data_IF_140113686924
#
_entry.id   IF_140113686924
#
_cell.length_a   1.000
_cell.length_b   1.000
_cell.length_c   1.000
_cell.angle_alpha   90.00
_cell.angle_beta   90.00
_cell.angle_gamma   90.00
#
_symmetry.space_group_name_H-M   'P 1'
#
loop_
_entity.id
_entity.type
_entity.pdbx_description
1 polymer ?
#
# COMPACT_ATOMS: atom_id res chain seq x y z
N UNK A 1 -2.80 -9.00 20.37
CA UNK A 1 -2.01 -8.44 19.06
C UNK A 1 -2.40 -6.97 19.16
N UNK A 2 -0.90 -6.31 19.06
CA UNK A 2 -0.81 -4.75 19.31
C UNK A 2 -2.05 -4.20 17.61
N UNK A 3 -2.58 -3.18 17.57
CA UNK A 3 -3.32 -2.56 16.63
C UNK A 3 -2.41 -2.28 15.57
N UNK A 4 -1.04 -1.61 15.99
CA UNK A 4 -0.22 -1.27 15.05
C UNK A 4 -0.10 -2.62 14.17
N UNK A 5 0.28 -3.76 14.82
CA UNK A 5 0.42 -5.10 14.09
C UNK A 5 -0.54 -4.87 13.02
N UNK A 6 -1.87 -5.12 13.62
CA UNK A 6 -2.83 -4.94 12.85
C UNK A 6 -3.00 -4.47 11.67
N UNK A 7 -3.00 -3.08 11.71
CA UNK A 7 -2.78 -1.80 10.75
C UNK A 7 -1.93 -2.35 9.27
N UNK A 8 -0.89 -2.85 9.72
CA UNK A 8 0.26 -3.49 8.74
C UNK A 8 0.13 -3.95 8.39
N UNK A 9 -0.84 -5.36 8.54
CA UNK A 9 -1.13 -6.28 7.77
C UNK A 9 -2.28 -5.83 6.98
N UNK A 10 -3.14 -5.17 7.57
CA UNK A 10 -3.79 -4.25 6.74
C UNK A 10 -3.31 -3.74 5.53
N UNK A 11 -2.49 -3.31 5.46
CA UNK A 11 -1.84 -2.44 4.45
C UNK A 11 -1.20 -3.17 3.43
N UNK A 12 -0.27 -4.16 4.16
CA UNK A 12 0.42 -5.12 3.60
C UNK A 12 -0.71 -6.10 2.70
N UNK A 13 -1.68 -6.20 3.38
CA UNK A 13 -2.36 -7.66 2.10
C UNK A 13 -2.98 -6.24 1.02
N UNK A 14 -3.51 -5.21 1.33
CA UNK A 14 -4.27 -4.34 0.60
C UNK A 14 -3.00 -4.27 -0.79
N UNK A 15 -1.89 -3.26 -0.28
CA UNK A 15 -0.76 -3.13 -1.04
C UNK A 15 -0.50 -4.63 -2.17
N UNK A 16 -0.53 -6.00 -1.52
CA UNK A 16 -0.18 -7.04 -1.96
C UNK A 16 -1.07 -7.21 -3.24
N UNK A 17 -2.29 -7.07 -2.80
CA UNK A 17 -3.68 -7.58 -3.49
C UNK A 17 -3.92 -6.96 -4.85
N UNK A 18 -3.28 -5.22 -4.46
CA UNK A 18 -3.32 -4.08 -5.71
C UNK A 18 -2.00 -4.11 -6.57
N UNK A 19 -0.86 -4.69 -6.00
CA UNK A 19 0.38 -4.96 -6.85
C UNK A 19 0.22 -6.13 -7.68
N UNK A 20 -0.33 -7.09 -6.86
CA UNK A 20 -0.45 -8.55 -7.50
C UNK A 20 -1.44 -7.85 -9.20
N UNK A 21 -2.56 -7.52 -9.28
CA UNK A 21 -4.15 -7.49 -9.87
C UNK A 21 -2.90 -6.37 -11.12
N UNK A 22 -2.46 -5.27 -10.30
CA UNK A 22 -1.88 -4.34 -12.09
C UNK A 22 -0.94 -4.97 -12.33
N UNK A 23 0.35 -5.71 -12.10
CA UNK A 23 1.11 -6.79 -12.60
C UNK A 23 0.56 -7.82 -13.06
N UNK A 24 -0.19 -8.31 -12.36
CA UNK A 24 -0.62 -9.41 -13.27
C UNK A 24 -1.58 -9.25 -14.66
N UNK A 25 -1.79 -7.90 -15.36
CA UNK A 25 -2.38 -7.68 -16.50
C UNK A 25 -1.52 -7.38 -17.59
N UNK A 26 -0.43 -7.30 -17.28
CA UNK A 26 0.83 -6.83 -17.99
C UNK A 26 1.55 -8.45 -18.81
N UNK A 27 1.77 -8.53 -20.49
CA UNK A 27 1.74 -9.74 -20.53
C UNK A 27 3.25 -9.81 -20.94
N UNK A 28 3.92 -9.35 -19.77
CA UNK A 28 5.81 -9.03 -19.57
C UNK A 28 6.20 -10.19 -19.18
N UNK A 29 7.91 -10.58 -19.80
CA UNK A 29 8.39 -11.67 -19.04
C UNK A 29 8.43 -11.79 -17.80
N UNK A 30 8.25 -13.50 -17.25
CA UNK A 30 8.26 -12.86 -15.71
C UNK A 30 9.12 -12.19 -15.00
N UNK A 31 10.46 -11.87 -14.76
CA UNK A 31 11.41 -10.55 -14.26
C UNK A 31 11.06 -9.62 -14.04
N UNK A 32 10.31 -9.67 -15.00
CA UNK A 32 9.99 -7.49 -15.15
C UNK A 32 8.57 -7.17 -14.70
N UNK A 33 8.14 -8.56 -14.72
CA UNK A 33 6.41 -8.80 -14.13
C UNK A 33 6.41 -8.48 -12.48
N UNK A 34 7.45 -8.82 -11.91
CA UNK A 34 7.59 -9.26 -10.49
C UNK A 34 8.42 -7.63 -10.00
N UNK A 35 9.41 -7.57 -11.09
CA UNK A 35 9.96 -5.77 -10.71
C UNK A 35 9.02 -4.90 -10.56
N UNK A 36 7.98 -5.19 -11.74
CA UNK A 36 6.61 -4.32 -11.45
C UNK A 36 5.71 -4.59 -10.28
N UNK A 37 5.61 -5.50 -9.91
CA UNK A 37 5.07 -5.78 -8.61
C UNK A 37 5.63 -5.34 -7.47
N UNK A 38 5.90 -5.51 -7.09
CA UNK A 38 7.54 -4.79 -6.24
C UNK A 38 7.24 -3.15 -6.53
N UNK A 39 7.34 -2.78 -7.40
CA UNK A 39 6.78 -0.80 -7.33
C UNK A 39 5.70 -0.70 -7.10
N UNK A 40 4.89 -1.34 -7.39
CA UNK A 40 3.09 -0.98 -7.28
C UNK A 40 2.93 -1.68 -6.19
N UNK A 41 3.60 -2.42 -5.31
CA UNK A 41 3.18 -2.75 -4.05
C UNK A 41 3.92 -1.40 -2.90
N UNK A 42 5.10 -1.29 -3.25
CA UNK A 42 5.58 -0.02 -2.58
C UNK A 42 5.12 1.09 -2.92
N UNK A 43 4.63 1.60 -3.70
CA UNK A 43 3.88 2.72 -4.37
C UNK A 43 2.71 3.12 -3.88
N UNK A 44 1.38 2.01 -3.61
CA UNK A 44 0.45 1.76 -2.42
C UNK A 44 0.43 1.62 -1.29
N UNK A 45 1.66 0.66 -0.68
CA UNK A 45 1.83 0.84 0.62
C UNK A 45 2.01 2.41 1.10
N UNK A 46 2.80 3.50 0.80
CA UNK A 46 3.23 4.44 0.71
C UNK A 46 2.19 5.03 0.75
N UNK A 47 1.64 5.17 -0.39
CA UNK A 47 0.31 5.86 -0.52
C UNK A 47 -0.84 5.42 0.57
N UNK A 48 -1.15 4.53 0.68
CA UNK A 48 -1.70 4.27 2.24
C UNK A 48 -1.22 4.98 3.44
N UNK A 49 -0.23 4.85 3.79
CA UNK A 49 0.63 5.64 5.04
C UNK A 49 0.23 6.97 4.62
N UNK A 50 0.69 7.57 3.73
CA UNK A 50 0.56 8.98 3.62
C UNK A 50 -1.35 9.46 3.62
N UNK A 51 -2.01 9.04 3.35
CA UNK A 51 -3.10 8.94 3.35
C UNK A 51 -3.55 8.98 5.10
N UNK A 52 -3.13 7.96 5.95
CA UNK A 52 -3.42 7.52 7.45
C UNK A 52 -2.58 8.90 8.00
N UNK A 53 -1.75 9.38 7.82
CA UNK A 53 -0.63 10.53 8.13
C UNK A 53 -1.64 11.95 7.54
N UNK A 54 -2.33 12.12 6.60
CA UNK A 54 -2.89 13.45 6.28
C UNK A 54 -4.16 13.15 6.90
N UNK A 55 -4.64 12.13 7.15
CA UNK A 55 -6.44 12.06 8.22
C UNK A 55 -5.72 12.22 9.42
N UNK A 56 -4.45 11.92 9.82
CA UNK A 56 -4.58 12.17 10.98
C UNK A 56 -3.65 13.80 11.69
N UNK A 57 -3.40 13.78 10.81
CA UNK A 57 -3.18 15.39 10.69
C UNK A 57 -4.21 16.91 10.54
N UNK A 58 -5.19 16.15 9.42
CA UNK A 58 -6.23 16.87 8.90
C UNK A 58 -7.34 16.65 10.59
N UNK A 59 -7.72 15.74 11.46
CA UNK A 59 -8.29 15.73 12.21
C UNK A 59 -7.47 16.87 13.33
N UNK A 60 -6.43 16.18 13.31
CA UNK A 60 -5.70 17.08 14.57
C UNK A 60 -5.71 18.34 14.38
N UNK A 61 -5.71 19.25 12.81
CA UNK A 61 -6.06 20.06 12.96
C UNK A 61 -7.51 21.32 13.03
N UNK A 62 -8.66 19.92 12.55
CA UNK A 62 -10.14 20.05 12.87
C UNK A 62 -10.29 20.34 14.24
N UNK A 63 -9.61 19.45 15.03
CA UNK A 63 -10.04 19.41 16.47
C UNK A 63 -9.55 19.84 17.62
N UNK A 64 -8.07 20.38 17.13
CA UNK A 64 -7.59 21.76 18.12
C UNK A 64 -8.20 22.86 17.81
#
# INVERSE_FOLDING_TARGET
MSIVIVGLLAVAAVSGIGGWLLSSKQSQETPVKIMMFVGYFWLLAFAQLLLVALSYFGWQHFTA
#
